data_IF_652436237958
#
_entry.id   IF_652436237958
#
_cell.length_a   1.000
_cell.length_b   1.000
_cell.length_c   1.000
_cell.angle_alpha   90.00
_cell.angle_beta   90.00
_cell.angle_gamma   90.00
#
_symmetry.space_group_name_H-M   'P 1'
#
loop_
_entity.id
_entity.type
_entity.pdbx_description
1 polymer ?
#
# COMPACT_ATOMS: atom_id res chain seq x y z
N UNK A 1 11.64 -2.66 11.50
CA UNK A 1 10.81 -1.37 11.02
C UNK A 1 10.36 -2.18 9.61
N UNK A 2 9.40 -2.26 9.42
CA UNK A 2 8.83 -2.64 8.13
C UNK A 2 8.32 -1.21 7.58
N UNK A 3 8.45 -1.33 6.04
CA UNK A 3 8.06 -0.08 5.12
C UNK A 3 7.98 -0.15 3.56
N UNK A 4 6.57 0.21 3.35
CA UNK A 4 6.65 -0.04 1.76
C UNK A 4 6.91 1.43 1.26
N UNK A 5 7.79 1.57 0.45
CA UNK A 5 8.29 2.66 0.14
C UNK A 5 7.45 3.27 -0.86
N UNK A 6 7.66 4.78 -1.69
CA UNK A 6 6.75 5.75 -2.48
C UNK A 6 6.76 4.76 -3.67
N UNK A 7 5.66 4.61 -4.44
CA UNK A 7 5.43 4.05 -5.77
C UNK A 7 5.89 2.87 -5.93
N UNK A 8 5.89 2.05 -4.61
CA UNK A 8 6.74 0.74 -4.68
C UNK A 8 5.92 -0.36 -5.41
N UNK A 9 4.26 -0.11 -5.50
CA UNK A 9 3.57 -1.04 -6.47
C UNK A 9 2.70 -0.04 -7.49
N UNK A 10 2.98 0.87 -7.62
CA UNK A 10 2.52 1.74 -8.83
C UNK A 10 2.32 1.22 -10.39
N UNK A 11 1.21 1.43 -11.02
CA UNK A 11 1.04 0.87 -12.30
C UNK A 11 0.76 -0.87 -12.25
N UNK A 12 0.39 -1.42 -10.61
CA UNK A 12 0.92 -2.78 -10.67
C UNK A 12 -0.80 -3.64 -11.34
N UNK A 13 -1.18 -3.17 -12.53
CA UNK A 13 -2.66 -4.13 -13.60
C UNK A 13 -2.38 -5.05 -12.66
N UNK A 14 -2.21 -6.30 -12.77
CA UNK A 14 -2.43 -7.33 -12.16
C UNK A 14 -2.12 -7.68 -10.92
N UNK A 15 -1.75 -6.65 -9.75
CA UNK A 15 -2.24 -6.67 -8.46
C UNK A 15 -3.62 -6.85 -7.79
N UNK A 16 -4.24 -7.98 -7.69
CA UNK A 16 -5.29 -7.97 -7.70
C UNK A 16 -5.68 -7.86 -5.90
N UNK A 17 -4.98 -8.20 -5.14
CA UNK A 17 -4.78 -8.74 -3.79
C UNK A 17 -3.28 -8.27 -3.24
N UNK A 18 -2.98 -8.16 -1.86
CA UNK A 18 -2.51 -7.74 -1.06
C UNK A 18 -2.53 -8.45 0.40
N UNK A 19 -2.07 -9.01 1.24
CA UNK A 19 -1.85 -9.04 2.99
C UNK A 19 -0.45 -8.44 3.16
N UNK A 20 -0.88 -7.76 4.04
CA UNK A 20 0.21 -6.56 4.64
C UNK A 20 0.64 -7.53 6.17
N UNK A 21 1.88 -7.37 6.52
CA UNK A 21 2.01 -7.74 7.53
C UNK A 21 1.62 -7.16 8.92
N UNK A 22 1.15 -7.34 9.94
CA UNK A 22 1.29 -6.66 11.19
C UNK A 22 1.98 -5.85 11.55
N UNK A 23 3.26 -6.07 11.40
CA UNK A 23 4.33 -5.14 12.03
C UNK A 23 4.76 -4.05 10.91
N UNK A 24 3.51 -4.08 9.37
CA UNK A 24 4.03 -2.59 8.81
C UNK A 24 3.80 -1.66 9.68
N UNK A 25 4.46 -0.75 9.74
CA UNK A 25 4.53 0.64 10.19
C UNK A 25 4.14 1.97 9.50
N UNK A 26 4.57 2.15 7.70
CA UNK A 26 4.67 3.38 7.07
C UNK A 26 4.49 2.70 5.88
N UNK A 27 3.37 3.07 4.65
CA UNK A 27 3.01 3.17 3.37
C UNK A 27 3.30 4.36 2.80
N UNK A 28 4.35 4.16 1.81
CA UNK A 28 4.70 5.79 1.60
C UNK A 28 3.75 6.24 -0.08
N UNK A 29 4.26 7.41 -0.30
CA UNK A 29 2.94 8.03 -1.42
C UNK A 29 2.92 7.52 -2.65
N UNK A 30 1.70 7.38 -2.85
CA UNK A 30 1.36 6.43 -4.59
C UNK A 30 1.81 5.08 -4.55
N UNK A 31 2.44 4.25 -3.46
CA UNK A 31 2.47 3.28 -3.52
C UNK A 31 2.26 2.10 -3.95
N UNK A 32 0.43 2.53 -4.22
CA UNK A 32 -0.32 1.57 -4.79
C UNK A 32 -1.01 2.56 -6.23
N UNK A 33 -0.81 3.64 -6.62
CA UNK A 33 -1.61 4.54 -7.55
C UNK A 33 -1.30 3.59 -8.92
N UNK A 34 -2.40 3.72 -9.67
CA UNK A 34 -2.98 3.35 -10.95
C UNK A 34 -3.04 1.52 -10.78
N UNK A 35 -3.25 1.15 -9.63
CA UNK A 35 -3.32 -0.40 -9.62
C UNK A 35 -5.11 -0.69 -10.08
N UNK A 36 -5.01 -1.03 -11.04
CA UNK A 36 -6.49 -1.23 -11.61
C UNK A 36 -7.53 -2.20 -11.42
N UNK A 37 -6.59 -3.33 -11.20
CA UNK A 37 -7.58 -4.39 -10.75
C UNK A 37 -7.30 -4.84 -9.11
N UNK A 38 -6.57 -3.76 -8.51
CA UNK A 38 -6.53 -4.01 -6.91
C UNK A 38 -8.04 -3.54 -6.23
N UNK A 39 -8.88 -4.51 -5.85
CA UNK A 39 -9.81 -4.43 -4.94
C UNK A 39 -9.96 -3.94 -3.61
N UNK A 40 -9.07 -4.54 -3.07
CA UNK A 40 -9.14 -3.75 -1.28
C UNK A 40 -7.75 -3.66 -0.87
N UNK A 41 -7.22 -3.07 -0.43
CA UNK A 41 -6.29 -3.61 0.57
C UNK A 41 -6.73 -3.37 2.44
N UNK A 42 -6.31 -4.52 2.81
CA UNK A 42 -6.85 -4.96 4.50
C UNK A 42 -5.97 -3.97 4.91
N UNK A 43 -5.54 -3.03 6.08
CA UNK A 43 -4.98 -2.19 6.10
C UNK A 43 -4.82 -2.96 7.79
N UNK A 44 -3.14 -3.18 7.95
CA UNK A 44 -2.93 -4.17 9.70
C UNK A 44 -3.28 -3.20 10.50
N UNK A 45 -3.56 -3.81 11.74
CA UNK A 45 -3.59 -2.85 12.87
C UNK A 45 -2.45 -1.79 13.81
N UNK A 46 -1.37 -2.61 12.96
CA UNK A 46 -0.18 -1.38 13.53
C UNK A 46 0.38 -0.51 12.77
N UNK A 47 -0.55 0.03 11.66
CA UNK A 47 0.04 1.12 11.06
C UNK A 47 -0.39 2.44 11.33
N UNK A 48 1.09 3.53 11.66
CA UNK A 48 1.38 4.66 12.63
C UNK A 48 0.92 5.68 11.47
N UNK A 49 1.66 5.78 10.64
CA UNK A 49 1.66 6.11 9.31
C UNK A 49 0.96 5.94 8.03
N UNK A 50 0.16 7.34 6.98
CA UNK A 50 -0.24 7.18 5.61
C UNK A 50 -0.19 8.23 5.53
N UNK A 51 0.62 8.25 4.18
CA UNK A 51 0.71 9.44 3.09
C UNK A 51 -0.69 9.27 2.54
N UNK A 52 -0.55 10.59 2.39
CA UNK A 52 -1.78 11.28 1.29
C UNK A 52 -1.86 10.79 0.41
N UNK A 53 -1.09 10.79 -0.06
CA UNK A 53 -0.90 9.79 -1.57
C UNK A 53 -1.57 8.80 -2.00
N UNK A 54 -1.49 7.61 -0.74
CA UNK A 54 -2.08 6.36 -1.03
C UNK A 54 -3.07 5.70 -1.45
N UNK A 55 -4.36 6.55 -1.82
CA UNK A 55 -5.16 5.93 -2.53
C UNK A 55 -5.31 6.51 -3.80
N UNK A 56 -4.53 7.21 -4.42
CA UNK A 56 -4.88 7.94 -5.52
C UNK A 56 -3.94 7.66 -6.83
#
# INVERSE_FOLDING_TARGET
MISIGNGAFSNCDSLESISLPESLINIGESAFSNCSNLKSIIMPSGIIYIDSGVIL
#
